data_IF_374450814634
#
_entry.id   IF_374450814634
#
_cell.length_a   1.000
_cell.length_b   1.000
_cell.length_c   1.000
_cell.angle_alpha   90.00
_cell.angle_beta   90.00
_cell.angle_gamma   90.00
#
_symmetry.space_group_name_H-M   'P 1'
#
loop_
_entity.id
_entity.type
_entity.pdbx_description
1 polymer ?
#
# COMPACT_ATOMS: atom_id res chain seq x y z
N UNK A 1 -3.03 -36.54 8.36
CA UNK A 1 -2.29 -35.11 7.75
C UNK A 1 -2.53 -34.59 8.82
N UNK A 2 -1.17 -33.81 8.88
CA UNK A 2 -1.02 -32.56 9.97
C UNK A 2 -1.47 -31.21 9.85
N UNK A 3 -1.79 -30.44 11.02
CA UNK A 3 -1.86 -28.65 10.42
C UNK A 3 -1.11 -28.38 9.64
N UNK A 4 -0.24 -28.24 9.41
CA UNK A 4 0.97 -27.64 8.54
C UNK A 4 0.37 -28.17 6.68
N UNK A 5 -0.38 -29.50 6.50
CA UNK A 5 -0.37 -30.12 5.29
C UNK A 5 -1.92 -29.98 5.11
N UNK A 6 -2.59 -29.54 6.14
CA UNK A 6 -3.81 -28.80 6.30
C UNK A 6 -3.82 -27.64 5.09
N UNK A 7 -2.68 -26.62 6.31
CA UNK A 7 -2.94 -25.04 5.75
C UNK A 7 -2.34 -24.87 4.35
N UNK A 8 -1.58 -25.77 4.22
CA UNK A 8 -0.46 -25.66 3.09
C UNK A 8 -1.56 -26.06 1.56
N UNK A 9 -2.36 -27.47 1.96
CA UNK A 9 -3.40 -27.49 0.61
C UNK A 9 -4.65 -26.63 0.87
N UNK A 10 -4.98 -25.76 1.74
CA UNK A 10 -5.56 -24.59 1.42
C UNK A 10 -5.30 -23.20 0.97
N UNK A 11 -3.91 -22.81 1.26
CA UNK A 11 -2.93 -21.94 0.33
C UNK A 11 -3.07 -22.71 -0.99
N UNK A 12 -3.23 -23.58 -2.02
CA UNK A 12 -3.05 -23.88 -3.35
C UNK A 12 -4.17 -23.60 -3.65
N UNK A 13 -5.59 -23.87 -3.03
CA UNK A 13 -6.93 -23.60 -3.39
C UNK A 13 -7.69 -22.31 -3.33
N UNK A 14 -6.57 -21.59 -2.34
CA UNK A 14 -7.45 -20.22 -2.19
C UNK A 14 -6.50 -19.04 -2.43
N UNK A 15 -6.44 -17.98 -2.64
CA UNK A 15 -6.19 -16.21 -2.97
C UNK A 15 -6.33 -16.51 -1.49
N UNK A 16 -4.92 -16.32 -0.84
CA UNK A 16 -4.48 -15.86 0.62
C UNK A 16 -4.13 -14.34 0.48
N UNK A 17 -4.47 -12.73 0.40
CA UNK A 17 -3.49 -11.81 0.37
C UNK A 17 -2.32 -12.09 1.34
N UNK A 18 -1.06 -11.58 1.16
CA UNK A 18 -0.28 -11.18 1.73
C UNK A 18 0.08 -10.08 2.01
N UNK A 19 -0.04 -10.01 3.78
CA UNK A 19 0.54 -8.44 4.68
C UNK A 19 1.92 -8.26 3.51
N UNK A 20 1.67 -6.75 3.95
CA UNK A 20 2.78 -6.29 3.77
C UNK A 20 4.20 -6.23 5.21
N UNK A 21 5.17 -6.21 5.05
CA UNK A 21 6.19 -6.28 6.04
C UNK A 21 6.39 -5.27 6.81
N UNK A 22 5.77 -5.17 8.09
CA UNK A 22 6.08 -3.63 8.97
C UNK A 22 7.74 -3.40 8.75
N UNK A 23 8.30 -4.20 9.05
CA UNK A 23 9.80 -3.97 8.77
C UNK A 23 10.48 -3.21 7.63
N UNK A 24 9.57 -3.52 6.57
CA UNK A 24 10.34 -2.45 5.33
C UNK A 24 9.90 -0.54 5.56
N UNK A 25 8.74 -0.95 6.09
CA UNK A 25 7.65 0.79 6.36
C UNK A 25 9.07 1.06 7.17
N UNK A 26 9.29 0.66 8.30
CA UNK A 26 10.62 0.88 9.40
C UNK A 26 11.56 1.11 8.96
N UNK A 27 11.94 0.00 7.82
CA UNK A 27 13.66 0.97 7.45
C UNK A 27 13.35 2.01 6.34
N UNK A 28 12.32 2.48 5.87
CA UNK A 28 12.12 3.04 5.08
C UNK A 28 12.23 4.47 6.06
N UNK A 29 11.31 4.60 6.60
CA UNK A 29 11.09 5.69 7.26
C UNK A 29 12.57 6.26 8.54
N UNK A 30 13.14 5.01 8.70
CA UNK A 30 14.28 5.21 9.28
C UNK A 30 15.81 6.02 8.57
N UNK A 31 15.88 5.51 7.21
CA UNK A 31 16.43 5.45 6.08
C UNK A 31 16.26 7.02 5.66
N UNK A 32 15.12 7.29 5.48
CA UNK A 32 15.12 8.64 5.49
C UNK A 32 14.55 9.83 6.92
N UNK A 33 15.19 9.04 7.73
CA UNK A 33 14.70 10.36 9.17
C UNK A 33 13.76 10.49 8.95
N UNK A 34 12.52 9.99 8.65
CA UNK A 34 11.44 10.78 8.80
C UNK A 34 10.93 11.07 9.90
N UNK A 35 10.55 12.07 10.43
CA UNK A 35 9.89 12.70 11.50
C UNK A 35 8.30 12.49 11.35
N UNK A 36 7.49 13.10 9.91
CA UNK A 36 6.26 13.14 9.59
C UNK A 36 6.10 11.87 8.50
N UNK A 37 5.35 11.47 8.64
CA UNK A 37 4.48 10.50 7.59
C UNK A 37 3.56 10.38 6.73
N UNK A 38 3.30 9.84 5.60
CA UNK A 38 2.00 9.91 4.92
C UNK A 38 1.82 8.53 3.95
N UNK A 39 0.88 7.91 4.88
CA UNK A 39 0.16 6.71 4.07
C UNK A 39 -0.92 7.01 3.12
N UNK A 40 -1.46 7.02 1.73
CA UNK A 40 -2.34 7.29 1.13
C UNK A 40 -3.29 6.20 1.26
N UNK A 41 -2.68 4.70 1.30
CA UNK A 41 -3.60 3.69 0.88
C UNK A 41 -3.41 2.76 2.65
N UNK A 42 -3.93 3.19 3.78
CA UNK A 42 -3.45 2.64 4.94
C UNK A 42 -3.75 1.06 5.04
N UNK A 43 -4.49 0.35 4.41
CA UNK A 43 -4.86 -1.08 4.02
C UNK A 43 -5.30 -1.57 5.40
N UNK A 44 -4.46 -2.48 6.13
CA UNK A 44 -4.68 -3.16 6.89
C UNK A 44 -3.98 -2.42 8.42
N UNK A 45 -2.93 -1.88 7.68
CA UNK A 45 -2.26 -0.97 9.12
C UNK A 45 -1.09 -1.13 9.34
N UNK A 46 -0.33 -2.62 7.89
CA UNK A 46 1.29 -2.92 8.15
C UNK A 46 1.82 -1.82 8.29
N UNK A 47 1.88 -0.96 7.35
CA UNK A 47 2.53 0.27 7.15
C UNK A 47 3.13 1.05 8.78
N UNK A 48 1.50 1.45 9.41
CA UNK A 48 1.31 1.43 10.05
C UNK A 48 1.99 1.21 11.57
N UNK A 49 1.44 -0.28 11.58
CA UNK A 49 2.73 -0.51 12.64
C UNK A 49 3.93 -0.14 12.28
N UNK A 50 4.58 -0.58 11.18
CA UNK A 50 5.95 0.09 10.89
C UNK A 50 7.04 1.34 11.22
N UNK A 51 5.60 2.10 11.23
CA UNK A 51 5.43 3.67 11.99
C UNK A 51 5.71 3.70 13.52
N UNK A 52 4.94 2.87 14.27
CA UNK A 52 5.28 2.54 15.02
C UNK A 52 6.30 2.20 15.82
N UNK A 53 6.85 1.30 14.95
CA UNK A 53 8.39 0.90 15.14
C UNK A 53 9.67 1.43 14.85
N UNK A 54 9.18 2.64 14.43
CA UNK A 54 10.38 3.39 13.71
C UNK A 54 10.94 4.45 14.77
N UNK A 55 11.54 5.62 14.47
CA UNK A 55 12.11 7.11 15.02
C UNK A 55 10.53 8.45 14.57
N UNK A 56 9.99 7.65 13.79
CA UNK A 56 8.81 8.91 12.99
C UNK A 56 8.02 9.27 14.18
N UNK A 57 7.24 10.32 14.25
CA UNK A 57 6.92 10.91 15.50
C UNK A 57 5.08 10.72 15.22
N UNK A 58 4.90 11.56 13.68
CA UNK A 58 3.30 11.88 13.33
C UNK A 58 3.61 11.13 11.93
N UNK A 59 1.72 10.16 12.18
CA UNK A 59 1.39 9.57 11.04
C UNK A 59 0.15 10.25 10.24
N UNK A 60 0.43 10.76 9.12
CA UNK A 60 -0.94 11.08 8.25
C UNK A 60 -1.57 9.80 6.87
N UNK A 61 -2.61 10.22 6.89
CA UNK A 61 -3.49 8.69 6.35
C UNK A 61 -4.47 8.47 5.78
N UNK A 62 -5.13 7.64 5.14
CA UNK A 62 -6.41 7.51 4.63
C UNK A 62 -6.57 5.66 3.88
N UNK A 63 -7.78 5.67 3.93
CA UNK A 63 -8.72 4.64 3.73
C UNK A 63 -10.00 4.20 3.71
N UNK A 64 -10.46 4.50 2.24
CA UNK A 64 -12.12 4.53 1.88
C UNK A 64 -13.03 3.00 3.01
N UNK A 65 -12.06 2.33 3.36
CA UNK A 65 -13.22 1.25 3.87
C UNK A 65 -13.36 1.62 5.84
N UNK A 66 -14.39 1.71 5.74
CA UNK A 66 -15.28 1.97 7.10
C UNK A 66 -14.74 1.27 8.31
N UNK A 67 -14.91 -0.06 8.03
CA UNK A 67 -14.53 -1.59 8.66
C UNK A 67 -12.92 -1.16 8.92
N UNK A 68 -12.14 -0.68 8.22
CA UNK A 68 -10.84 -1.11 8.62
C UNK A 68 -9.87 0.42 9.30
N UNK A 69 -10.79 1.42 8.70
CA UNK A 69 -11.19 3.10 9.71
C UNK A 69 -11.51 2.31 11.04
N UNK A 70 -11.81 1.61 11.76
CA UNK A 70 -12.81 1.80 12.87
C UNK A 70 -11.35 1.24 14.05
N UNK A 71 -10.73 -0.50 13.04
CA UNK A 71 -9.86 -0.83 13.66
C UNK A 71 -8.46 -0.22 14.00
N UNK A 72 -8.47 1.13 12.64
CA UNK A 72 -6.87 1.33 13.49
C UNK A 72 -7.02 2.20 14.86
N UNK A 73 -8.17 2.78 14.93
CA UNK A 73 -8.22 3.40 16.27
C UNK A 73 -7.71 2.12 17.54
N UNK A 74 -8.05 1.00 17.15
CA UNK A 74 -7.68 -0.21 18.44
C UNK A 74 -6.47 -0.57 18.14
N UNK A 75 -5.57 -0.42 16.77
CA UNK A 75 -4.20 -0.37 16.69
C UNK A 75 -3.25 0.39 17.13
N UNK A 76 -3.55 1.52 17.03
CA UNK A 76 -3.23 3.26 17.43
C UNK A 76 -3.23 2.90 19.37
N UNK A 77 -4.09 2.58 19.50
CA UNK A 77 -4.15 2.37 21.42
C UNK A 77 -3.71 1.20 22.00
N UNK A 78 -3.59 0.40 21.51
CA UNK A 78 -2.62 -0.99 21.52
C UNK A 78 -1.21 -0.53 21.74
N UNK A 79 -1.11 -0.31 20.51
CA UNK A 79 1.06 0.95 20.12
C UNK A 79 1.25 1.55 21.37
N UNK A 80 0.42 2.46 21.14
CA UNK A 80 0.64 3.62 22.56
C UNK A 80 1.21 3.24 23.94
N UNK A 81 0.74 2.10 23.97
CA UNK A 81 0.85 1.63 25.11
C UNK A 81 2.36 1.03 25.33
N UNK A 82 3.01 0.66 24.26
CA UNK A 82 4.44 0.38 24.55
C UNK A 82 5.11 0.92 24.24
N UNK A 83 5.08 2.49 24.39
CA UNK A 83 5.94 3.54 23.48
C UNK A 83 5.96 4.70 25.20
N UNK A 84 7.07 5.02 25.34
CA UNK A 84 7.46 6.57 26.08
C UNK A 84 6.92 7.56 26.15
N UNK A 85 6.42 7.36 24.93
CA UNK A 85 5.51 8.63 24.77
C UNK A 85 4.70 8.09 23.34
N UNK A 86 3.47 8.86 23.59
CA UNK A 86 2.78 8.36 22.45
C UNK A 86 2.80 8.93 20.88
N UNK A 87 2.81 8.41 20.07
CA UNK A 87 3.06 9.17 18.18
C UNK A 87 1.60 9.82 17.90
N UNK A 88 1.93 10.82 17.43
CA UNK A 88 0.68 11.30 16.72
C UNK A 88 -0.09 10.36 15.39
N UNK A 89 -1.46 9.87 15.50
CA UNK A 89 -1.70 9.31 13.96
C UNK A 89 -3.29 10.37 14.05
N UNK A 90 -3.62 10.84 12.44
CA UNK A 90 -4.57 11.23 11.86
C UNK A 90 -4.81 10.43 11.10
N UNK A 91 -5.63 9.47 10.37
CA UNK A 91 -6.10 8.53 9.33
C UNK A 91 -7.39 9.44 9.11
N UNK A 92 -7.66 9.93 7.86
CA UNK A 92 -9.12 9.83 7.42
C UNK A 92 -10.12 8.37 6.60
N UNK A 93 -11.30 8.46 6.57
CA UNK A 93 -11.74 7.99 5.99
C UNK A 93 -12.19 7.94 4.99
N UNK A 94 -11.32 8.40 4.12
CA UNK A 94 -11.76 8.56 2.74
C UNK A 94 -10.94 7.96 1.69
N UNK A 95 -11.12 7.96 0.31
CA UNK A 95 -10.02 7.57 -0.76
C UNK A 95 -9.03 8.89 -1.05
N UNK A 96 -7.67 7.76 -1.36
CA UNK A 96 -6.73 9.19 -1.36
C UNK A 96 -7.09 10.18 -2.21
N UNK A 97 -7.72 10.14 -3.26
CA UNK A 97 -8.42 11.20 -4.32
C UNK A 97 -9.04 12.40 -3.31
N UNK A 98 -9.72 11.75 -2.63
CA UNK A 98 -10.36 12.89 -1.75
C UNK A 98 -9.47 13.42 -0.22
N UNK A 99 -8.23 12.99 0.38
CA UNK A 99 -7.66 13.36 0.76
C UNK A 99 -7.04 14.98 1.29
N UNK A 100 -7.41 15.36 1.94
CA UNK A 100 -7.16 16.77 2.39
C UNK A 100 -5.91 17.07 2.34
N UNK A 101 -4.98 17.37 1.19
CA UNK A 101 -3.85 17.27 0.68
C UNK A 101 -2.75 18.82 1.54
N UNK A 102 -4.24 19.63 1.27
CA UNK A 102 -4.09 21.30 1.79
C UNK A 102 -4.01 21.69 3.33
N UNK A 103 -4.33 20.62 3.62
CA UNK A 103 -4.71 20.24 5.55
C UNK A 103 -3.49 19.71 5.80
N UNK A 104 -2.32 18.60 5.10
CA UNK A 104 -1.37 18.03 5.33
C UNK A 104 -0.10 19.11 6.03
N UNK A 105 0.70 18.71 7.25
CA UNK A 105 2.43 19.67 7.77
C UNK A 105 2.98 19.29 6.74
N UNK A 106 4.11 19.80 6.33
CA UNK A 106 5.05 19.23 5.33
C UNK A 106 5.56 17.95 5.89
N UNK A 107 5.17 16.63 4.72
CA UNK A 107 5.74 15.41 5.00
C UNK A 107 6.98 14.74 4.78
N UNK A 108 7.81 14.60 5.31
CA UNK A 108 9.03 14.32 5.22
C UNK A 108 9.22 12.82 3.92
N UNK A 109 8.40 11.83 4.47
CA UNK A 109 8.56 10.48 3.77
C UNK A 109 6.66 9.88 3.86
N UNK A 110 6.59 9.69 2.25
CA UNK A 110 5.19 9.35 2.18
C UNK A 110 5.61 7.84 1.41
N UNK A 111 4.98 7.06 2.16
CA UNK A 111 4.92 5.76 1.65
C UNK A 111 4.12 5.03 1.65
N UNK A 112 3.73 4.55 0.37
CA UNK A 112 2.18 3.61 0.07
C UNK A 112 2.07 3.04 -0.84
N UNK A 113 1.02 1.61 -0.87
CA UNK A 113 0.98 0.42 -1.78
C UNK A 113 -0.38 1.18 -2.31
N UNK A 114 -0.38 1.75 -3.70
CA UNK A 114 -2.17 2.39 -3.79
C UNK A 114 -2.52 0.61 -4.52
N UNK A 115 -3.53 0.21 -4.60
CA UNK A 115 -4.74 -0.12 -5.17
C UNK A 115 -4.17 -0.36 -6.97
N UNK A 116 -3.54 -2.00 -7.18
CA UNK A 116 -3.58 -2.27 -8.51
C UNK A 116 -4.31 -2.62 -9.56
N UNK A 117 -5.00 -1.14 -9.49
CA UNK A 117 -6.30 -1.40 -10.66
C UNK A 117 -7.33 -2.19 -10.17
N UNK A 118 -7.69 -3.43 -11.10
CA UNK A 118 -8.73 -4.28 -10.91
C UNK A 118 -8.35 -5.81 -10.13
N UNK A 119 -6.53 -5.72 -10.11
CA UNK A 119 -5.88 -6.97 -9.39
C UNK A 119 -6.37 -7.58 -8.56
N UNK A 120 -6.79 -6.46 -7.66
CA UNK A 120 -7.60 -6.70 -6.49
C UNK A 120 -8.55 -6.41 -5.77
N UNK A 121 -9.57 -7.13 -6.42
CA UNK A 121 -11.54 -6.47 -6.36
C UNK A 121 -11.75 -6.66 -4.96
N UNK A 122 -11.85 -5.54 -3.80
CA UNK A 122 -11.83 -5.80 -2.74
C UNK A 122 -13.30 -5.03 -2.24
N UNK A 123 -13.78 -6.27 -1.41
CA UNK A 123 -15.31 -5.77 -1.01
C UNK A 123 -16.30 -6.35 -2.59
N UNK A 124 -15.60 -7.03 -3.70
CA UNK A 124 -16.50 -7.49 -4.65
C UNK A 124 -17.93 -7.68 -4.64
N UNK A 125 -19.14 -7.65 -4.04
CA UNK A 125 -20.71 -7.64 -3.94
C UNK A 125 -21.03 -7.46 -2.73
N UNK A 126 -20.22 -6.75 -2.28
CA UNK A 126 -20.46 -6.37 -0.86
C UNK A 126 -21.04 -4.69 -0.76
N UNK A 127 -21.45 -4.45 0.29
CA UNK A 127 -22.51 -3.00 1.01
C UNK A 127 -20.98 -1.70 0.34
N UNK A 128 -19.96 -1.79 0.52
CA UNK A 128 -18.35 -1.13 0.65
C UNK A 128 -18.07 -0.99 -0.92
N UNK A 129 -18.51 -2.40 -2.01
CA UNK A 129 -17.90 -1.73 -3.08
C UNK A 129 -17.29 -0.64 -4.25
N UNK A 130 -18.58 -0.03 -3.78
CA UNK A 130 -18.50 1.55 -4.79
C UNK A 130 -17.70 2.96 -3.81
N UNK A 131 -16.93 2.23 -2.86
CA UNK A 131 -16.00 3.18 -2.35
C UNK A 131 -14.93 2.91 -2.89
N UNK A 132 -14.92 1.94 -3.72
CA UNK A 132 -13.59 0.92 -3.88
C UNK A 132 -12.85 1.69 -5.18
N UNK A 133 -11.60 2.00 -5.48
CA UNK A 133 -11.15 2.62 -6.63
C UNK A 133 -11.53 1.81 -8.20
N UNK A 134 -11.13 0.01 -7.64
CA UNK A 134 -11.63 -0.23 -9.04
C UNK A 134 -12.92 -0.47 -9.74
N UNK A 135 -13.86 0.17 -8.59
CA UNK A 135 -15.38 0.17 -8.92
C UNK A 135 -15.56 1.64 -9.68
N UNK A 136 -15.11 2.94 -9.23
CA UNK A 136 -14.94 4.17 -9.62
C UNK A 136 -14.30 4.47 -10.92
N UNK A 137 -13.07 3.75 -10.79
CA UNK A 137 -12.39 3.85 -11.80
C UNK A 137 -11.93 2.29 -12.52
N UNK A 138 -13.31 1.93 -13.57
CA UNK A 138 -13.21 0.69 -13.66
C UNK A 138 -12.60 0.70 -14.64
N UNK A 139 -12.02 1.50 -15.56
CA UNK A 139 -11.00 1.15 -17.07
C UNK A 139 -9.32 1.53 -16.70
N UNK A 140 -8.86 1.14 -17.16
CA UNK A 140 -7.24 1.04 -16.86
C UNK A 140 -6.61 2.78 -16.67
N UNK A 141 -7.02 3.45 -18.04
CA UNK A 141 -6.82 4.65 -18.32
C UNK A 141 -7.13 5.51 -17.30
N UNK A 142 -8.56 5.47 -17.02
CA UNK A 142 -9.21 6.20 -16.20
C UNK A 142 -8.86 6.11 -15.03
N UNK A 143 -8.57 4.99 -14.56
CA UNK A 143 -7.82 4.42 -12.94
C UNK A 143 -6.42 5.59 -13.15
N UNK A 144 -5.26 5.14 -14.07
CA UNK A 144 -4.42 5.63 -14.15
C UNK A 144 -4.54 7.50 -14.23
N UNK A 145 -5.37 7.98 -15.34
CA UNK A 145 -5.51 9.40 -15.45
C UNK A 145 -6.18 10.28 -13.77
N UNK A 146 -7.24 9.79 -13.80
CA UNK A 146 -7.79 10.78 -12.64
C UNK A 146 -7.96 9.71 -11.10
N UNK A 147 -7.18 8.85 -10.55
CA UNK A 147 -6.66 7.93 -9.03
C UNK A 147 -5.15 8.53 -9.20
N UNK A 148 -4.99 7.42 -9.83
CA UNK A 148 -3.30 7.20 -9.68
C UNK A 148 -1.79 8.03 -9.66
N UNK A 149 -2.00 8.50 -10.72
CA UNK A 149 -1.20 9.54 -11.23
C UNK A 149 -1.75 11.32 -10.38
N UNK A 150 -2.53 11.76 -10.53
CA UNK A 150 -3.02 12.56 -9.80
C UNK A 150 -2.90 12.50 -8.14
N UNK A 151 -3.30 11.37 -7.27
CA UNK A 151 -2.89 10.70 -6.34
C UNK A 151 -1.25 11.10 -5.75
N UNK A 152 -0.32 10.76 -6.65
CA UNK A 152 0.77 10.39 -6.72
C UNK A 152 1.14 11.92 -6.74
N UNK A 153 1.02 12.85 -7.35
CA UNK A 153 1.11 14.41 -7.56
C UNK A 153 0.93 15.41 -6.60
N UNK A 154 -0.48 15.01 -6.17
CA UNK A 154 -0.82 15.42 -5.07
C UNK A 154 0.56 15.22 -3.46
N UNK A 155 0.41 13.62 -3.52
CA UNK A 155 1.24 13.22 -2.80
C UNK A 155 2.78 13.81 -2.79
N UNK A 156 3.38 13.98 -4.01
CA UNK A 156 5.22 14.63 -4.45
C UNK A 156 4.63 16.46 -3.97
N UNK A 157 3.88 17.25 -3.92
CA UNK A 157 3.48 18.35 -3.53
C UNK A 157 3.84 18.52 -2.23
N UNK A 158 3.75 17.61 -1.44
CA UNK A 158 3.71 17.47 0.22
C UNK A 158 4.64 17.05 0.77
N UNK A 159 5.38 15.91 0.26
CA UNK A 159 6.56 15.10 0.81
C UNK A 159 8.11 15.32 -0.04
N UNK A 160 8.86 15.74 1.19
CA UNK A 160 10.12 15.59 0.75
C UNK A 160 10.69 14.05 -0.19
N UNK A 161 10.30 12.85 0.01
CA UNK A 161 10.22 11.69 -0.13
C UNK A 161 9.25 10.81 -0.46
N UNK A 162 8.85 10.30 -1.72
CA UNK A 162 7.28 9.42 -1.93
C UNK A 162 8.12 8.26 -2.44
N UNK A 163 7.82 7.04 -1.83
CA UNK A 163 7.77 5.61 -2.15
C UNK A 163 7.00 4.96 -2.51
N UNK A 164 6.85 4.24 -3.48
CA UNK A 164 5.61 3.69 -3.83
C UNK A 164 5.67 2.14 -4.17
N UNK A 165 4.96 1.44 -3.80
CA UNK A 165 5.29 -0.29 -3.82
C UNK A 165 4.30 -0.10 -4.64
N UNK A 166 4.62 -0.67 -5.88
CA UNK A 166 3.51 -1.10 -7.07
C UNK A 166 4.09 -2.02 -7.86
N UNK A 167 3.04 -2.34 -8.76
CA UNK A 167 3.41 -4.18 -9.21
C UNK A 167 2.79 -3.75 -10.70
N UNK A 168 2.84 -4.10 -11.77
CA UNK A 168 2.41 -4.00 -13.03
C UNK A 168 1.22 -5.29 -13.29
N UNK A 169 0.22 -4.68 -13.54
CA UNK A 169 -0.83 -5.20 -13.32
C UNK A 169 -1.44 -6.71 -14.65
N UNK A 170 -1.37 -7.60 -14.46
CA UNK A 170 -1.74 -8.25 -15.40
C UNK A 170 -3.36 -9.22 -15.67
N UNK A 171 -4.43 -8.04 -16.52
CA UNK A 171 -5.31 -8.66 -16.41
C UNK A 171 -5.78 -8.81 -17.87
N UNK A 172 -6.71 -9.82 -17.89
CA UNK A 172 -7.54 -10.52 -19.45
C UNK A 172 -5.90 -10.96 -20.03
N UNK A 173 -4.85 -10.88 -19.69
CA UNK A 173 -3.63 -11.35 -20.78
C UNK A 173 -2.72 -10.50 -20.64
N UNK A 174 -3.67 -8.49 -20.60
CA UNK A 174 -3.00 -7.58 -20.90
C UNK A 174 -2.27 -7.21 -19.75
N UNK A 175 -0.74 -7.14 -20.16
CA UNK A 175 0.25 -6.09 -18.89
C UNK A 175 0.58 -4.93 -18.83
N UNK A 176 -0.11 -3.99 -17.76
CA UNK A 176 -0.04 -2.80 -17.59
C UNK A 176 0.75 -2.16 -17.31
N UNK A 177 1.50 -1.02 -17.52
CA UNK A 177 3.07 -0.76 -17.05
C UNK A 177 2.98 0.26 -15.97
N UNK A 178 2.48 0.07 -14.87
CA UNK A 178 2.14 1.08 -13.53
C UNK A 178 3.32 1.69 -13.21
N UNK A 179 4.56 1.01 -13.07
CA UNK A 179 5.42 1.43 -12.70
C UNK A 179 5.99 2.43 -13.21
N UNK A 180 6.39 1.94 -14.45
CA UNK A 180 6.85 2.45 -15.69
C UNK A 180 6.59 4.17 -15.57
N UNK A 181 5.15 4.28 -16.11
CA UNK A 181 4.35 5.49 -16.22
C UNK A 181 4.03 6.19 -15.04
N UNK A 182 4.55 5.94 -13.43
CA UNK A 182 5.32 6.61 -12.78
C UNK A 182 6.52 7.38 -12.81
N UNK A 183 7.09 6.55 -13.29
CA UNK A 183 8.46 6.39 -13.45
C UNK A 183 8.71 8.07 -14.44
N UNK A 184 7.95 7.47 -15.58
CA UNK A 184 7.96 8.64 -16.58
C UNK A 184 7.58 10.08 -16.13
N UNK A 185 6.26 9.76 -15.36
CA UNK A 185 5.45 11.12 -14.98
C UNK A 185 6.26 12.18 -13.85
N UNK A 186 7.47 11.35 -13.25
CA UNK A 186 8.41 12.00 -11.92
C UNK A 186 9.45 11.82 -12.83
N UNK A 187 10.29 12.04 -14.07
CA UNK A 187 11.21 11.32 -15.06
C UNK A 187 12.57 12.61 -14.12
N UNK A 188 12.36 13.72 -13.62
CA UNK A 188 13.31 14.33 -13.19
C UNK A 188 13.35 14.38 -11.73
N UNK A 189 12.47 13.72 -10.94
CA UNK A 189 12.74 13.53 -9.68
C UNK A 189 12.53 12.33 -9.02
N UNK A 190 12.65 10.72 -10.38
CA UNK A 190 12.99 9.58 -10.09
C UNK A 190 14.20 9.06 -9.33
N UNK A 191 14.49 8.82 -8.23
CA UNK A 191 15.83 8.86 -7.37
C UNK A 191 16.20 7.50 -7.52
N UNK A 192 14.98 6.33 -7.95
CA UNK A 192 15.73 4.93 -8.04
C UNK A 192 14.81 3.86 -7.90
N UNK A 193 14.98 2.60 -7.61
CA UNK A 193 14.37 1.58 -7.04
C UNK A 193 15.04 0.90 -6.07
N UNK A 194 14.27 0.55 -5.31
CA UNK A 194 14.41 -0.70 -4.01
C UNK A 194 13.77 -2.03 -4.47
N UNK A 195 15.08 -3.06 -4.25
CA UNK A 195 14.21 -4.12 -4.21
C UNK A 195 13.82 -4.92 -2.93
N UNK A 196 12.47 -5.04 -2.58
CA UNK A 196 12.19 -6.24 -1.70
C UNK A 196 12.13 -7.58 -1.27
N UNK A 197 12.72 -7.91 -0.61
CA UNK A 197 12.42 -9.70 -0.60
C UNK A 197 10.96 -9.89 -0.04
N UNK A 198 10.31 -10.30 -1.12
CA UNK A 198 8.99 -11.02 -1.05
C UNK A 198 9.02 -12.38 0.05
N UNK A 199 8.26 -13.27 0.96
CA UNK A 199 7.93 -14.44 0.91
C UNK A 199 7.88 -15.34 0.10
N UNK A 200 8.59 -16.26 -0.67
CA UNK A 200 7.86 -16.97 -2.05
C UNK A 200 6.97 -17.54 -1.51
N UNK A 201 5.72 -17.90 -2.71
CA UNK A 201 4.58 -18.81 -2.15
C UNK A 201 5.44 -20.34 -1.97
N UNK A 202 4.98 -21.19 -1.52
CA UNK A 202 5.12 -22.79 -1.59
C UNK A 202 4.57 -23.15 -3.21
N UNK A 203 5.49 -23.09 -4.18
CA UNK A 203 4.93 -23.59 -5.64
C UNK A 203 5.21 -24.83 -5.31
N UNK A 204 3.90 -25.24 -5.70
CA UNK A 204 4.11 -27.38 -6.17
C UNK A 204 5.10 -27.53 -7.06
N UNK A 205 5.87 -28.30 -7.50
CA UNK A 205 7.30 -28.47 -8.45
C UNK A 205 6.22 -27.88 -9.92
N UNK A 206 6.42 -26.62 -10.06
CA UNK A 206 6.15 -25.62 -11.71
C UNK A 206 7.66 -26.48 -12.34
N UNK A 207 7.45 -27.55 -13.11
CA UNK A 207 8.23 -27.91 -14.17
C UNK A 207 8.38 -26.52 -14.66
N UNK A 208 9.83 -25.89 -14.82
CA UNK A 208 10.34 -24.86 -15.61
C UNK A 208 10.77 -25.77 -16.62
N UNK A 209 9.79 -25.70 -18.35
CA UNK A 209 10.72 -25.55 -19.18
C UNK A 209 11.51 -24.48 -19.36
N UNK A 210 12.73 -24.84 -19.45
CA UNK A 210 13.85 -23.72 -19.80
C UNK A 210 13.86 -22.63 -21.33
N UNK A 211 12.35 -22.72 -21.93
CA UNK A 211 12.21 -22.35 -23.32
C UNK A 211 11.50 -21.28 -23.40
N UNK A 212 11.48 -20.38 -22.44
CA UNK A 212 11.23 -19.38 -22.57
C UNK A 212 11.91 -17.88 -21.79
N UNK A 213 13.19 -18.03 -22.36
CA UNK A 213 14.28 -17.60 -22.20
C UNK A 213 13.78 -15.55 -22.40
#
# INVERSE_FOLDING_TARGET
LDEKSYMSAFRLGTYIATQFKPVVAKAIYDITEAKTVLDTSCGWGDRLAGFFASDAEEYYGCDPNPNTYRRYQEQISQYNKFLPKPKKVQIWNCGAEDLPYDKLPPIDCAFTSPPYFSTEEYNKGGELEENQSWFKFNEYDKWRDDFYLPVAENTMKVSKYMFVNIMDPKIHGVRYRSGDELVDKFKDKFLGQVGMRIMQRPQGKAVFNDEDG
#
